data_IF_410468932081
#
_entry.id   IF_410468932081
#
_cell.length_a   1.000
_cell.length_b   1.000
_cell.length_c   1.000
_cell.angle_alpha   90.00
_cell.angle_beta   90.00
_cell.angle_gamma   90.00
#
_symmetry.space_group_name_H-M   'P 1'
#
loop_
_entity.id
_entity.type
_entity.pdbx_description
1 polymer ?
#
# COMPACT_ATOMS: atom_id res chain seq x y z
N UNK A 1 27.00 37.99 -9.76
CA UNK A 1 25.46 37.60 -9.26
C UNK A 1 25.13 37.70 -10.34
N UNK A 2 24.81 36.82 -11.40
CA UNK A 2 24.40 35.02 -10.53
C UNK A 2 22.68 35.21 -11.04
N UNK A 3 22.66 35.32 -12.44
CA UNK A 3 21.08 35.36 -13.03
C UNK A 3 20.29 33.38 -13.36
N UNK A 4 21.00 32.43 -12.59
CA UNK A 4 20.68 31.29 -13.04
C UNK A 4 19.66 30.52 -12.32
N UNK A 5 18.95 30.92 -11.59
CA UNK A 5 18.52 30.00 -10.06
C UNK A 5 16.61 30.16 -10.46
N UNK A 6 16.36 31.07 -11.80
CA UNK A 6 14.57 31.22 -11.14
C UNK A 6 13.96 30.38 -12.02
N UNK A 7 14.58 29.98 -13.38
CA UNK A 7 13.66 29.32 -14.47
C UNK A 7 13.43 27.71 -13.89
N UNK A 8 14.06 27.20 -13.36
CA UNK A 8 14.21 25.25 -12.95
C UNK A 8 13.27 25.19 -11.79
N UNK A 9 12.19 25.68 -11.10
CA UNK A 9 11.73 25.76 -10.19
C UNK A 9 10.09 25.44 -10.88
N UNK A 10 9.65 26.35 -12.07
CA UNK A 10 8.10 26.14 -12.48
C UNK A 10 8.50 24.63 -13.16
N UNK A 11 9.58 24.63 -14.05
CA UNK A 11 9.70 23.31 -14.99
C UNK A 11 9.46 21.97 -14.22
N UNK A 12 10.05 22.27 -12.46
CA UNK A 12 10.01 20.83 -11.75
C UNK A 12 8.62 20.12 -11.03
N UNK A 13 7.73 21.03 -10.95
CA UNK A 13 6.55 20.23 -10.51
C UNK A 13 5.83 20.58 -11.19
N UNK A 14 5.49 20.85 -12.75
CA UNK A 14 4.98 20.65 -13.96
C UNK A 14 5.07 20.11 -15.14
N UNK A 15 6.06 19.75 -14.95
CA UNK A 15 6.68 19.00 -15.84
C UNK A 15 6.19 17.58 -16.46
N UNK A 16 5.54 16.87 -17.47
CA UNK A 16 4.92 15.34 -17.21
C UNK A 16 5.92 14.64 -17.16
N UNK A 17 5.95 13.43 -17.22
CA UNK A 17 6.72 12.37 -17.07
C UNK A 17 7.46 11.81 -18.42
N UNK A 18 6.73 11.81 -19.44
CA UNK A 18 6.98 11.79 -20.56
C UNK A 18 8.17 12.65 -21.01
N UNK A 19 8.23 13.99 -20.57
CA UNK A 19 9.15 14.91 -20.77
C UNK A 19 10.82 15.36 -19.79
N UNK A 20 10.20 14.85 -18.35
CA UNK A 20 10.65 14.65 -17.50
C UNK A 20 12.07 13.14 -17.46
N UNK A 21 11.63 12.10 -17.87
CA UNK A 21 11.94 11.19 -17.70
C UNK A 21 11.32 10.26 -18.44
N UNK A 22 11.79 10.44 -19.56
CA UNK A 22 11.10 10.02 -21.22
C UNK A 22 11.97 7.73 -20.97
N UNK A 23 12.87 7.75 -20.34
CA UNK A 23 13.25 6.52 -20.00
C UNK A 23 12.03 5.91 -18.96
N UNK A 24 11.85 6.14 -18.05
CA UNK A 24 10.63 5.78 -17.31
C UNK A 24 8.86 5.31 -18.19
N UNK A 25 9.35 6.87 -18.76
CA UNK A 25 8.01 7.05 -19.37
C UNK A 25 7.62 5.61 -20.43
N UNK A 26 8.71 5.31 -21.51
CA UNK A 26 8.87 4.24 -22.33
C UNK A 26 8.72 2.92 -21.33
N UNK A 27 8.92 2.73 -20.51
CA UNK A 27 8.66 1.13 -19.61
C UNK A 27 7.69 1.31 -19.08
N UNK A 28 7.12 2.24 -18.74
CA UNK A 28 5.61 2.26 -18.52
C UNK A 28 4.97 1.97 -19.71
N UNK A 29 4.68 2.38 -21.04
CA UNK A 29 4.22 2.20 -21.91
C UNK A 29 4.68 1.00 -22.87
N UNK A 30 5.78 0.41 -22.35
CA UNK A 30 6.35 -0.85 -22.59
C UNK A 30 5.13 -2.08 -21.95
N UNK A 31 5.17 -1.52 -20.16
CA UNK A 31 4.34 -2.66 -19.55
C UNK A 31 2.89 -2.39 -19.86
N UNK A 32 2.34 -1.57 -20.03
CA UNK A 32 0.92 -1.49 -20.89
C UNK A 32 1.03 -2.28 -21.74
N UNK A 33 1.83 -2.41 -23.04
CA UNK A 33 1.92 -3.13 -23.98
C UNK A 33 1.57 -4.51 -23.82
N UNK A 34 2.77 -5.09 -22.50
CA UNK A 34 2.97 -6.24 -22.35
C UNK A 34 1.29 -6.63 -21.74
N UNK A 35 0.80 -6.16 -20.44
CA UNK A 35 -0.70 -6.05 -20.10
C UNK A 35 -1.66 -6.30 -21.23
N UNK A 36 -1.55 -5.79 -21.80
CA UNK A 36 -2.78 -5.66 -23.34
C UNK A 36 -2.70 -6.91 -24.08
N UNK A 37 -1.45 -7.39 -24.20
CA UNK A 37 -1.53 -8.35 -25.25
C UNK A 37 -1.20 -9.69 -24.55
N UNK A 38 -0.75 -10.19 -23.48
CA UNK A 38 -0.59 -10.85 -22.84
C UNK A 38 -1.42 -11.34 -22.49
N UNK A 39 -1.93 -12.87 -21.90
CA UNK A 39 -2.87 -13.57 -21.05
C UNK A 39 -2.42 -13.55 -19.76
N UNK A 40 -2.56 -13.02 -18.78
CA UNK A 40 -2.33 -13.46 -17.50
C UNK A 40 -3.01 -13.81 -16.78
N UNK A 41 -2.30 -15.33 -16.16
CA UNK A 41 -2.94 -16.59 -15.02
C UNK A 41 -2.34 -16.08 -14.00
N UNK A 42 -1.63 -14.98 -13.32
CA UNK A 42 -1.01 -15.43 -12.28
C UNK A 42 -2.50 -14.92 -11.06
N UNK A 43 -2.56 -15.67 -10.28
CA UNK A 43 -3.96 -16.23 -9.24
C UNK A 43 -3.85 -14.87 -8.62
N UNK A 44 -3.12 -14.12 -8.11
CA UNK A 44 -3.20 -13.28 -7.06
C UNK A 44 -2.61 -11.48 -8.27
N UNK A 45 -2.52 -11.69 -9.24
CA UNK A 45 -2.82 -10.28 -9.86
C UNK A 45 -3.98 -9.78 -10.49
N UNK A 46 -4.29 -8.45 -11.01
CA UNK A 46 -5.41 -7.65 -11.43
C UNK A 46 -5.71 -6.69 -12.06
N UNK A 47 -5.92 -6.21 -12.59
CA UNK A 47 -6.19 -4.89 -13.49
C UNK A 47 -7.17 -3.91 -12.55
N UNK A 48 -6.34 -2.87 -12.10
CA UNK A 48 -7.34 -2.11 -11.55
C UNK A 48 -8.14 -1.07 -12.56
N UNK A 49 -9.39 -0.21 -11.65
CA UNK A 49 -9.78 0.58 -12.90
C UNK A 49 -9.34 1.87 -12.72
N UNK A 50 -9.16 2.24 -14.22
CA UNK A 50 -8.70 3.92 -14.42
C UNK A 50 -9.15 4.47 -13.10
N UNK A 51 -10.10 4.79 -12.44
CA UNK A 51 -10.46 5.90 -11.28
C UNK A 51 -9.35 5.37 -10.17
N UNK A 52 -8.95 4.23 -10.28
CA UNK A 52 -8.31 4.13 -9.11
C UNK A 52 -6.75 4.31 -8.85
N UNK A 53 -6.75 4.39 -10.44
CA UNK A 53 -5.26 4.70 -11.08
C UNK A 53 -5.30 6.20 -11.13
N UNK A 54 -6.20 7.08 -10.97
CA UNK A 54 -6.75 8.40 -10.81
C UNK A 54 -6.42 9.11 -9.57
N UNK A 55 -6.74 8.41 -8.67
CA UNK A 55 -6.41 8.34 -7.55
C UNK A 55 -5.08 8.24 -6.80
N UNK A 56 -4.51 7.56 -7.22
CA UNK A 56 -3.43 6.88 -6.45
C UNK A 56 -2.26 8.06 -7.26
N UNK A 57 -2.12 8.63 -8.41
CA UNK A 57 -1.40 10.07 -8.39
C UNK A 57 -1.95 11.36 -8.10
N UNK A 58 -2.64 11.61 -6.96
CA UNK A 58 -2.76 12.75 -7.06
C UNK A 58 -2.52 13.74 -5.46
N UNK A 59 -2.84 14.80 -5.75
CA UNK A 59 -2.19 15.64 -4.22
C UNK A 59 -2.18 14.73 -2.80
N UNK A 60 -2.57 14.22 -2.57
CA UNK A 60 -3.42 13.42 -1.20
C UNK A 60 -1.66 12.94 -0.66
N UNK A 61 -0.71 12.48 -1.85
CA UNK A 61 0.29 11.92 -1.20
C UNK A 61 1.51 12.86 -0.74
N UNK A 62 1.21 13.90 -0.91
CA UNK A 62 1.87 15.24 -0.28
C UNK A 62 1.53 15.56 1.14
N UNK A 63 0.20 15.03 1.52
CA UNK A 63 0.13 15.11 3.15
C UNK A 63 0.49 13.95 3.66
N UNK A 64 1.06 14.74 5.25
CA UNK A 64 1.73 13.79 6.60
C UNK A 64 0.28 13.83 7.47
N UNK A 65 -0.03 12.61 7.36
CA UNK A 65 -1.56 12.63 8.29
C UNK A 65 -1.74 11.26 9.38
N UNK A 66 -0.45 11.70 10.29
CA UNK A 66 0.01 10.69 11.46
C UNK A 66 -1.30 10.84 12.58
N UNK A 67 -2.23 9.59 13.22
CA UNK A 67 -2.87 9.33 13.88
C UNK A 67 -4.18 8.94 13.30
N UNK A 68 -5.58 9.35 13.35
CA UNK A 68 -6.81 8.77 13.34
C UNK A 68 -7.54 9.92 12.84
N UNK A 69 -8.49 9.77 12.57
CA UNK A 69 -10.05 10.62 11.59
C UNK A 69 -10.14 11.72 12.92
N UNK A 70 -10.09 12.89 13.21
CA UNK A 70 -10.45 13.63 14.23
C UNK A 70 -8.95 13.54 15.43
N UNK A 71 -8.42 12.43 15.47
CA UNK A 71 -7.16 12.20 16.42
C UNK A 71 -6.00 12.54 15.97
N UNK A 72 -5.18 13.22 15.00
CA UNK A 72 -4.30 13.92 13.99
C UNK A 72 -3.25 14.58 14.70
N UNK A 73 -2.38 14.15 14.97
CA UNK A 73 -0.98 14.55 15.61
C UNK A 73 -0.78 16.15 14.80
N UNK A 74 -0.60 15.71 13.55
CA UNK A 74 -0.88 16.97 12.82
C UNK A 74 -2.04 17.68 12.02
N UNK A 75 -1.97 19.31 12.11
CA UNK A 75 -2.99 20.12 11.55
C UNK A 75 -3.10 19.83 10.11
N UNK A 76 -4.43 20.73 9.53
CA UNK A 76 -4.57 20.63 8.07
C UNK A 76 -4.79 19.23 7.67
N UNK A 77 -5.52 18.59 8.18
CA UNK A 77 -6.20 17.07 7.67
C UNK A 77 -7.42 17.04 6.96
N UNK A 78 -8.56 18.51 6.92
CA UNK A 78 -9.22 18.59 7.16
C UNK A 78 -10.31 17.35 5.53
N UNK A 79 -9.24 17.27 4.88
CA UNK A 79 -10.07 16.67 3.24
C UNK A 79 -9.50 15.25 3.79
N UNK A 80 -8.18 14.57 4.18
CA UNK A 80 -7.81 13.27 4.39
C UNK A 80 -8.51 12.79 5.19
N UNK A 81 -8.77 13.55 5.85
CA UNK A 81 -10.29 12.49 6.98
C UNK A 81 -10.84 12.33 6.69
N UNK A 82 -11.70 13.08 5.70
CA UNK A 82 -12.96 12.63 4.88
C UNK A 82 -12.68 11.44 3.68
N UNK A 83 -11.75 11.46 3.04
CA UNK A 83 -11.02 10.08 2.59
C UNK A 83 -10.94 8.85 2.83
N UNK A 84 -10.07 9.17 3.76
CA UNK A 84 -10.27 7.87 5.75
C UNK A 84 -11.15 7.17 6.11
N UNK A 85 -12.16 8.37 6.60
CA UNK A 85 -13.43 7.79 6.94
C UNK A 85 -14.49 7.27 5.72
N UNK A 86 -14.24 7.61 4.61
CA UNK A 86 -15.05 7.52 3.48
C UNK A 86 -14.65 5.70 2.95
N UNK A 87 -13.36 5.54 3.09
CA UNK A 87 -12.27 3.83 2.79
C UNK A 87 -12.80 3.46 3.92
N UNK A 88 -12.87 3.43 5.47
CA UNK A 88 -13.46 2.82 6.44
C UNK A 88 -14.77 2.22 6.26
N UNK A 89 -15.49 3.53 6.48
CA UNK A 89 -17.22 3.28 5.90
C UNK A 89 -17.97 2.39 5.09
N UNK A 90 -16.87 2.05 3.61
CA UNK A 90 -17.12 1.44 3.02
C UNK A 90 -16.63 0.35 3.02
N UNK A 91 -15.41 -0.42 3.81
CA UNK A 91 -15.11 -1.07 3.85
C UNK A 91 -16.09 -1.77 5.23
N UNK A 92 -16.51 -1.27 5.90
CA UNK A 92 -17.24 -2.06 7.17
C UNK A 92 -18.61 -2.50 6.37
N UNK A 93 -19.11 -1.71 5.71
CA UNK A 93 -20.33 -1.83 4.86
C UNK A 93 -20.29 -3.18 3.92
N UNK A 94 -19.46 -3.08 3.38
CA UNK A 94 -18.67 -4.45 2.04
C UNK A 94 -18.84 -5.77 2.84
N UNK A 95 -17.82 -5.80 4.24
CA UNK A 95 -17.50 -6.94 4.50
C UNK A 95 -18.17 -7.17 6.03
N UNK A 96 -19.33 -6.26 6.03
CA UNK A 96 -20.52 -6.46 7.01
C UNK A 96 -19.86 -6.54 8.56
N UNK A 97 -18.59 -5.59 8.18
CA UNK A 97 -17.14 -5.41 9.71
C UNK A 97 -17.72 -4.04 10.59
N UNK A 98 -17.59 -4.62 12.12
CA UNK A 98 -17.74 -3.39 13.03
C UNK A 98 -17.15 -2.92 12.79
N UNK A 99 -15.98 -2.57 12.54
CA UNK A 99 -14.39 -1.77 12.23
C UNK A 99 -13.69 -2.21 11.19
N UNK A 100 -13.33 -1.32 10.95
CA UNK A 100 -11.61 -1.31 10.02
C UNK A 100 -11.05 -0.60 10.17
N UNK A 101 -9.73 -1.13 10.04
CA UNK A 101 -7.99 -0.35 9.74
C UNK A 101 -7.78 0.02 8.26
N UNK A 102 -7.79 0.57 7.37
CA UNK A 102 -7.14 1.20 6.37
C UNK A 102 -5.92 1.40 5.93
N UNK A 103 -5.48 1.75 6.96
CA UNK A 103 -3.67 2.54 6.59
C UNK A 103 -2.55 1.12 6.39
N UNK A 104 -2.66 0.13 6.62
CA UNK A 104 -1.38 -0.63 6.52
C UNK A 104 -1.03 -0.35 4.63
N UNK A 105 -0.07 -0.45 4.94
CA UNK A 105 0.26 -0.52 3.51
C UNK A 105 0.08 -1.48 2.68
N UNK A 106 0.23 -2.41 2.46
CA UNK A 106 0.17 -3.95 2.41
C UNK A 106 -0.40 -5.15 3.19
N UNK A 107 -0.58 -6.17 2.45
CA UNK A 107 -0.86 -6.99 3.32
C UNK A 107 -0.17 -7.83 4.45
N UNK A 108 0.73 -7.75 3.74
CA UNK A 108 2.45 -8.75 4.66
C UNK A 108 2.28 -7.84 6.27
N UNK A 109 2.40 -6.06 5.93
CA UNK A 109 1.75 -5.40 7.14
C UNK A 109 0.74 -5.50 7.81
N UNK A 110 -0.03 -5.48 7.33
CA UNK A 110 -1.45 -5.54 8.13
C UNK A 110 -1.24 -6.66 8.70
N UNK A 111 -0.91 -8.11 8.49
CA UNK A 111 -0.96 -9.48 9.25
C UNK A 111 0.44 -9.11 10.96
N UNK A 112 1.69 -8.48 10.17
CA UNK A 112 2.59 -7.81 11.07
C UNK A 112 1.69 -7.00 12.55
N UNK A 113 0.82 -5.99 11.73
CA UNK A 113 0.03 -5.03 12.96
C UNK A 113 -0.71 -6.02 14.02
N UNK A 114 -1.82 -6.96 13.40
CA UNK A 114 -2.36 -8.09 14.01
C UNK A 114 -1.50 -8.80 15.08
N UNK A 115 -0.24 -9.27 14.55
CA UNK A 115 0.73 -9.87 15.70
C UNK A 115 1.01 -9.19 16.66
N UNK A 116 1.43 -8.08 16.21
CA UNK A 116 1.94 -6.96 17.61
C UNK A 116 1.49 -6.21 18.28
N UNK A 117 -0.42 -6.04 17.71
CA UNK A 117 -1.58 -6.11 19.04
C UNK A 117 -1.60 -7.10 19.48
N UNK A 118 -1.28 -8.39 19.16
CA UNK A 118 -2.02 -9.25 20.53
C UNK A 118 -1.79 -9.90 20.52
N UNK A 119 -0.27 -9.77 20.05
CA UNK A 119 1.06 -11.05 20.75
C UNK A 119 2.41 -10.18 21.13
N UNK A 120 2.97 -11.46 22.12
CA UNK A 120 4.23 -11.02 22.47
C UNK A 120 5.29 -11.70 21.88
N UNK A 121 6.80 -11.63 21.27
CA UNK A 121 7.69 -12.01 20.92
C UNK A 121 8.20 -13.47 21.77
N UNK A 122 7.91 -14.65 21.36
CA UNK A 122 8.27 -15.87 21.86
C UNK A 122 6.57 -16.64 21.79
N UNK A 123 5.37 -15.81 21.60
CA UNK A 123 3.97 -16.82 21.99
C UNK A 123 4.05 -17.32 20.48
N UNK A 124 2.81 -18.14 20.57
CA UNK A 124 2.57 -19.55 19.51
C UNK A 124 1.40 -19.37 18.87
N UNK A 125 1.89 -19.29 17.49
CA UNK A 125 1.01 -19.27 16.79
C UNK A 125 0.53 -20.51 16.06
N UNK A 126 -0.67 -20.41 15.22
CA UNK A 126 -0.43 -21.83 13.72
C UNK A 126 -0.85 -21.31 12.52
N UNK A 127 -0.09 -21.82 11.74
CA UNK A 127 0.05 -21.23 10.17
C UNK A 127 0.02 -22.41 9.30
N UNK A 128 -0.69 -22.23 7.86
CA UNK A 128 -0.63 -23.11 6.92
C UNK A 128 1.01 -23.25 6.29
N UNK A 129 1.49 -24.31 6.10
CA UNK A 129 2.66 -24.88 5.57
C UNK A 129 3.02 -23.96 4.35
N UNK A 130 4.24 -23.31 4.30
CA UNK A 130 4.16 -22.59 2.55
C UNK A 130 4.42 -23.59 1.53
N UNK A 131 4.64 -25.19 1.87
CA UNK A 131 4.85 -26.21 0.69
C UNK A 131 3.46 -26.71 0.35
N UNK A 132 2.34 -26.19 1.38
CA UNK A 132 1.21 -26.92 1.45
C UNK A 132 0.39 -25.42 1.10
N UNK A 133 1.08 -24.37 0.63
CA UNK A 133 0.46 -23.19 -0.23
C UNK A 133 -0.38 -21.94 0.69
N UNK A 134 0.61 -22.27 2.17
CA UNK A 134 0.53 -21.15 3.27
C UNK A 134 1.41 -19.97 2.28
N UNK A 135 1.28 -18.68 2.97
CA UNK A 135 2.05 -17.38 2.67
C UNK A 135 3.07 -17.14 3.67
N UNK A 136 3.73 -16.50 3.16
CA UNK A 136 5.54 -15.63 4.40
C UNK A 136 5.07 -15.40 5.28
N UNK A 137 4.13 -14.29 5.86
CA UNK A 137 3.37 -14.10 7.20
C UNK A 137 2.70 -14.98 7.79
N UNK A 138 2.55 -16.20 7.63
CA UNK A 138 2.10 -16.95 8.12
C UNK A 138 3.05 -17.88 8.80
N UNK A 139 4.05 -17.43 9.11
CA UNK A 139 5.69 -18.28 10.05
C UNK A 139 6.55 -18.88 9.28
N UNK A 140 6.86 -18.29 7.87
CA UNK A 140 8.34 -18.74 7.39
C UNK A 140 8.85 -18.16 7.85
N UNK A 141 10.66 -18.25 7.89
CA UNK A 141 11.53 -18.07 8.81
C UNK A 141 12.35 -16.88 8.56
N UNK A 142 12.44 -16.95 7.43
CA UNK A 142 12.64 -15.43 6.68
C UNK A 142 11.71 -14.10 7.37
N UNK A 143 10.83 -14.03 7.12
CA UNK A 143 9.61 -13.01 7.97
C UNK A 143 9.76 -13.02 9.21
N UNK A 144 9.50 -11.44 9.87
CA UNK A 144 8.85 -11.56 11.03
C UNK A 144 7.84 -12.09 11.81
N UNK A 145 6.95 -12.77 11.17
CA UNK A 145 5.75 -14.28 11.86
C UNK A 145 6.84 -15.15 12.21
N UNK A 146 7.45 -15.89 11.42
CA UNK A 146 8.95 -16.87 11.73
C UNK A 146 10.12 -16.70 12.77
N UNK A 147 10.49 -15.10 13.21
CA UNK A 147 11.63 -15.06 13.09
C UNK A 147 10.96 -14.75 14.93
N UNK A 148 10.30 -13.98 15.13
CA UNK A 148 9.70 -13.68 16.54
C UNK A 148 8.84 -14.31 17.36
N UNK A 149 8.11 -15.27 16.41
CA UNK A 149 7.32 -16.23 17.18
C UNK A 149 7.32 -17.65 16.85
N UNK A 150 6.79 -18.43 18.15
CA UNK A 150 6.85 -20.31 17.99
C UNK A 150 5.44 -20.51 16.78
N UNK A 151 5.79 -20.68 15.59
CA UNK A 151 4.78 -21.23 14.53
C UNK A 151 4.61 -22.57 14.68
N UNK A 152 3.60 -23.18 15.07
CA UNK A 152 3.06 -24.63 14.44
C UNK A 152 2.40 -24.56 13.18
N UNK A 153 2.96 -25.12 12.03
CA UNK A 153 2.40 -25.36 11.24
C UNK A 153 1.63 -26.24 11.00
N UNK A 154 0.37 -26.16 10.22
CA UNK A 154 -0.06 -27.89 9.96
C UNK A 154 -0.41 -27.91 8.33
N UNK A 155 -1.05 -28.47 7.81
CA UNK A 155 -1.32 -29.17 6.45
C UNK A 155 0.06 -29.89 5.74
#
# INVERSE_FOLDING_TARGET
MDTRVTAAVPAFFSQPLEERDPEIFDAVRKELGRQRDEIELIASENIVSRAVLEAQGTVLTNKYAEGYPGKRYYGGCQFVDIVEELAIERARTLFGAAFANVQPNSGSQMNQAVFLALLQPGDTFMGLDLNSGGHLTHGSPVNMSGKWFNVVSYG
#
